data_IF_145375365359
#
_entry.id   IF_145375365359
#
_cell.length_a   1.000
_cell.length_b   1.000
_cell.length_c   1.000
_cell.angle_alpha   90.00
_cell.angle_beta   90.00
_cell.angle_gamma   90.00
#
_symmetry.space_group_name_H-M   'P 1'
#
loop_
_entity.id
_entity.type
_entity.pdbx_description
1 polymer ?
#
# COMPACT_ATOMS: atom_id res chain seq x y z
N UNK A 1 6.20 16.03 26.06
CA UNK A 1 5.36 15.52 24.93
C UNK A 1 6.37 14.96 23.85
N UNK A 2 6.17 13.12 23.34
CA UNK A 2 6.79 12.82 22.52
C UNK A 2 6.06 13.86 20.99
N UNK A 3 7.13 13.95 19.76
CA UNK A 3 6.64 14.65 18.71
C UNK A 3 6.20 13.58 17.74
N UNK A 4 4.91 13.16 17.17
CA UNK A 4 4.30 12.56 16.44
C UNK A 4 4.69 12.81 14.75
N UNK A 5 5.41 11.30 14.01
CA UNK A 5 5.32 11.38 12.60
C UNK A 5 4.43 10.51 12.18
N UNK A 6 3.76 11.09 10.79
CA UNK A 6 2.72 10.12 10.53
C UNK A 6 3.25 9.73 8.81
N UNK A 7 3.73 8.80 9.01
CA UNK A 7 4.21 7.92 7.65
C UNK A 7 2.88 7.41 6.47
N UNK A 8 2.93 8.61 5.64
CA UNK A 8 1.77 8.23 4.37
C UNK A 8 2.47 8.13 3.30
N UNK A 9 1.56 6.86 2.43
CA UNK A 9 2.64 5.99 1.05
C UNK A 9 0.51 6.43 0.49
N UNK A 10 1.03 5.97 -0.82
CA UNK A 10 -0.48 5.94 -1.97
C UNK A 10 -0.82 4.23 -1.29
N UNK A 11 0.12 3.45 -1.13
CA UNK A 11 -0.05 1.81 -0.75
C UNK A 11 -0.14 1.27 -2.20
N UNK A 12 -0.63 0.37 -1.95
CA UNK A 12 -0.88 -0.91 -2.52
C UNK A 12 -2.31 -2.19 -2.21
N UNK A 13 -2.67 -3.05 -3.36
CA UNK A 13 -3.65 -3.94 -2.82
C UNK A 13 -3.05 -5.25 -1.67
N UNK A 14 -3.86 -5.26 -0.58
CA UNK A 14 -3.70 -5.69 0.43
C UNK A 14 -3.44 -7.24 0.16
N UNK A 15 -4.23 -7.73 -0.58
CA UNK A 15 -4.10 -9.07 -1.63
C UNK A 15 -3.76 -9.14 -3.29
N UNK A 16 -2.92 -9.73 -4.11
CA UNK A 16 -3.38 -9.41 -5.43
C UNK A 16 -3.83 -10.84 -5.67
N UNK A 17 -5.27 -10.83 -5.64
CA UNK A 17 -6.23 -11.64 -6.08
C UNK A 17 -7.44 -10.09 -6.77
N UNK A 18 -7.93 -10.69 -7.82
CA UNK A 18 -8.88 -9.96 -8.68
C UNK A 18 -9.80 -8.78 -7.97
N UNK A 19 -10.09 -9.26 -6.70
CA UNK A 19 -11.20 -8.91 -6.15
C UNK A 19 -10.05 -7.82 -4.85
N UNK A 20 -9.35 -7.88 -4.34
CA UNK A 20 -8.33 -7.46 -3.89
C UNK A 20 -7.35 -6.11 -4.73
N UNK A 21 -7.50 -6.04 -6.32
CA UNK A 21 -6.91 -5.60 -7.21
C UNK A 21 -8.52 -4.25 -7.20
N UNK A 22 -9.43 -5.02 -7.58
CA UNK A 22 -10.79 -4.48 -7.69
C UNK A 22 -11.21 -3.56 -6.51
N UNK A 23 -11.22 -3.66 -5.25
CA UNK A 23 -11.21 -3.04 -4.26
C UNK A 23 -10.10 -1.57 -4.16
N UNK A 24 -8.62 -1.83 -4.47
CA UNK A 24 -7.40 -0.80 -4.12
C UNK A 24 -8.18 -0.04 -5.66
N UNK A 25 -8.19 -0.66 -6.56
CA UNK A 25 -8.74 0.33 -8.00
C UNK A 25 -10.13 1.18 -7.75
N UNK A 26 -11.24 0.46 -7.08
CA UNK A 26 -12.06 1.34 -6.77
C UNK A 26 -12.00 2.75 -6.12
N UNK A 27 -11.04 2.33 -4.69
CA UNK A 27 -10.76 3.66 -3.84
C UNK A 27 -9.70 4.81 -4.82
N UNK A 28 -8.93 4.34 -5.29
CA UNK A 28 -8.16 4.77 -6.57
C UNK A 28 -9.06 6.19 -7.19
N UNK A 29 -10.15 5.15 -7.93
CA UNK A 29 -11.46 5.51 -9.07
C UNK A 29 -12.47 6.56 -7.95
N UNK A 30 -12.27 6.84 -6.17
CA UNK A 30 -13.11 7.53 -5.41
C UNK A 30 -14.55 6.81 -5.88
N UNK A 31 -14.50 5.56 -5.21
CA UNK A 31 -15.91 4.53 -4.99
C UNK A 31 -16.11 3.73 -6.25
N UNK A 32 -15.80 4.33 -7.51
CA UNK A 32 -16.40 3.87 -8.86
C UNK A 32 -15.85 2.51 -9.05
N UNK A 33 -16.76 1.26 -8.88
CA UNK A 33 -15.60 0.34 -9.25
C UNK A 33 -15.85 0.41 -10.90
N UNK A 34 -14.36 0.14 -11.33
CA UNK A 34 -13.46 -0.18 -12.72
C UNK A 34 -14.29 -1.61 -13.26
N UNK A 35 -14.56 -1.26 -14.51
CA UNK A 35 -14.94 -2.29 -15.31
C UNK A 35 -14.29 -4.01 -15.36
N UNK A 36 -14.69 -4.92 -15.31
CA UNK A 36 -13.76 -6.51 -15.07
C UNK A 36 -12.62 -6.28 -16.15
N UNK A 37 -12.50 -6.30 -16.96
CA UNK A 37 -11.78 -6.02 -18.12
C UNK A 37 -10.50 -5.14 -17.88
N UNK A 38 -10.76 -3.77 -17.01
CA UNK A 38 -9.83 -3.28 -16.71
C UNK A 38 -9.00 -3.28 -15.37
N UNK A 39 -9.92 -4.61 -14.75
CA UNK A 39 -9.44 -4.83 -13.41
C UNK A 39 -8.22 -6.17 -13.45
N UNK A 40 -8.67 -6.82 -14.46
CA UNK A 40 -8.18 -7.91 -14.92
C UNK A 40 -6.83 -7.51 -15.55
N UNK A 41 -6.73 -6.65 -16.38
CA UNK A 41 -5.18 -5.48 -17.02
C UNK A 41 -4.80 -5.40 -16.05
N UNK A 42 -5.55 -4.97 -14.92
CA UNK A 42 -4.00 -4.85 -13.23
C UNK A 42 -3.46 -5.87 -12.46
N UNK A 43 -4.79 -6.68 -12.44
CA UNK A 43 -4.25 -7.68 -11.60
C UNK A 43 -3.06 -8.36 -12.39
N UNK A 44 -3.40 -8.51 -14.07
CA UNK A 44 -2.06 -9.16 -14.59
C UNK A 44 -0.91 -8.37 -14.49
N UNK A 45 -0.96 -7.05 -14.66
CA UNK A 45 0.03 -6.26 -14.67
C UNK A 45 0.76 -6.86 -12.71
N UNK A 46 0.28 -6.66 -11.86
CA UNK A 46 0.75 -7.52 -10.96
C UNK A 46 1.09 -8.87 -10.65
N UNK A 47 0.85 -9.63 -11.30
CA UNK A 47 1.27 -10.87 -11.96
C UNK A 47 1.96 -10.94 -12.57
N UNK A 48 2.45 -10.48 -13.58
CA UNK A 48 3.88 -10.46 -14.42
C UNK A 48 4.78 -9.72 -14.02
N UNK A 49 5.10 -9.20 -12.69
CA UNK A 49 6.05 -8.56 -11.98
C UNK A 49 6.02 -9.58 -10.60
N UNK A 50 5.40 -10.46 -10.38
CA UNK A 50 5.26 -11.67 -8.87
C UNK A 50 4.74 -10.66 -7.75
N UNK A 51 3.67 -9.61 -8.13
CA UNK A 51 3.26 -9.35 -6.87
C UNK A 51 3.72 -8.23 -6.56
N UNK A 52 3.24 -7.59 -5.52
CA UNK A 52 3.74 -6.23 -5.04
C UNK A 52 4.77 -5.89 -3.79
N UNK A 53 6.28 -5.30 -3.72
CA UNK A 53 6.38 -5.37 -2.52
C UNK A 53 6.24 -4.27 -1.54
N UNK A 54 5.28 -3.81 -2.07
CA UNK A 54 5.30 -2.18 -1.49
C UNK A 54 4.90 -2.51 -0.23
N UNK A 55 4.27 -2.83 -0.12
CA UNK A 55 2.90 -2.79 1.47
C UNK A 55 4.77 -3.33 2.87
N UNK A 56 5.41 -4.50 2.32
CA UNK A 56 6.30 -5.33 3.10
C UNK A 56 7.68 -4.10 3.50
N UNK A 57 7.93 -3.29 2.51
CA UNK A 57 9.14 -2.21 2.11
C UNK A 57 8.58 -0.74 2.77
N UNK A 58 7.58 -0.53 3.09
CA UNK A 58 6.57 0.84 3.65
C UNK A 58 6.61 0.39 5.48
N UNK A 59 6.37 -0.87 5.42
CA UNK A 59 6.91 -0.99 7.36
C UNK A 59 7.96 -1.46 7.37
N UNK A 60 8.72 -2.10 6.65
CA UNK A 60 10.65 -2.14 6.94
C UNK A 60 11.03 -0.14 7.20
N UNK A 61 10.62 0.61 6.31
CA UNK A 61 11.01 1.96 6.24
C UNK A 61 10.36 2.74 7.59
N UNK A 62 9.43 2.37 8.20
CA UNK A 62 8.91 2.59 9.07
C UNK A 62 9.51 1.68 10.52
N UNK A 63 9.93 0.79 10.45
CA UNK A 63 11.09 0.24 11.41
C UNK A 63 12.36 0.55 11.13
N UNK A 64 13.47 0.69 9.97
CA UNK A 64 14.10 1.38 10.23
C UNK A 64 14.11 3.21 10.90
N UNK A 65 13.17 3.92 10.39
CA UNK A 65 12.92 4.95 11.11
C UNK A 65 12.97 5.22 12.54
N UNK A 66 11.94 4.03 13.36
CA UNK A 66 11.60 4.36 14.48
C UNK A 66 13.01 3.93 15.16
N UNK A 67 14.06 3.04 14.37
CA UNK A 67 15.38 3.24 15.13
C UNK A 67 16.21 3.60 14.88
N UNK A 68 16.06 4.79 13.78
CA UNK A 68 17.28 5.90 13.77
C UNK A 68 16.55 7.34 14.77
N UNK A 69 15.30 7.16 14.56
CA UNK A 69 14.97 8.58 15.78
C UNK A 69 14.52 8.05 17.21
N UNK A 70 14.83 6.63 17.84
CA UNK A 70 14.80 6.74 19.27
C UNK A 70 13.33 7.00 19.68
N UNK A 71 13.17 6.63 20.93
CA UNK A 71 11.74 6.83 21.14
C UNK A 71 11.31 8.51 21.63
N UNK A 72 11.82 9.48 21.18
CA UNK A 72 12.00 10.94 21.54
C UNK A 72 10.24 11.34 20.31
N UNK A 73 10.30 10.24 19.35
CA UNK A 73 9.37 10.28 18.46
C UNK A 73 8.44 9.12 18.59
N UNK A 74 7.06 9.42 18.70
CA UNK A 74 6.03 8.32 17.65
C UNK A 74 5.91 8.36 16.11
N UNK A 75 6.12 7.47 15.78
CA UNK A 75 6.18 6.98 14.11
C UNK A 75 4.93 6.22 13.97
N UNK A 76 4.23 6.72 13.45
CA UNK A 76 2.97 6.01 13.02
C UNK A 76 2.77 5.93 11.96
#
# INVERSE_FOLDING_TARGET
MKKAILMMTFGSPEEISFEGVAEFFTNIRRGVRPQDHEIQTLYDNYVRIGGTPLQRITREEVNLLKERLGEEYGIY
#
